data_IF_568348318099
#
_entry.id   IF_568348318099
#
_cell.length_a   1.000
_cell.length_b   1.000
_cell.length_c   1.000
_cell.angle_alpha   90.00
_cell.angle_beta   90.00
_cell.angle_gamma   90.00
#
_symmetry.space_group_name_H-M   'P 1'
#
loop_
_entity.id
_entity.type
_entity.pdbx_description
1 polymer ?
#
# COMPACT_ATOMS: atom_id res chain seq x y z
N UNK A 1 40.82 -4.58 9.27
CA UNK A 1 40.48 -3.23 9.07
C UNK A 1 38.76 -3.69 8.57
N UNK A 2 37.81 -3.39 9.38
CA UNK A 2 36.55 -3.99 8.94
C UNK A 2 36.01 -3.45 7.85
N UNK A 3 35.48 -4.40 6.73
CA UNK A 3 34.64 -4.42 5.72
C UNK A 3 33.39 -4.44 5.64
N UNK A 4 33.19 -2.75 6.10
CA UNK A 4 31.22 -2.79 6.37
C UNK A 4 30.90 -3.25 5.12
N UNK A 5 29.94 -4.34 4.35
CA UNK A 5 29.66 -4.50 3.31
C UNK A 5 28.07 -3.12 2.96
N UNK A 6 28.46 -2.28 1.88
CA UNK A 6 27.62 -1.52 1.80
C UNK A 6 26.26 -2.37 1.61
N UNK A 7 25.45 -1.64 2.78
CA UNK A 7 23.71 -2.49 2.55
C UNK A 7 23.43 -1.95 1.78
N UNK A 8 23.43 -1.50 -0.20
CA UNK A 8 22.84 -1.27 -0.53
C UNK A 8 21.70 -2.58 -0.84
N UNK A 9 20.88 -2.38 0.61
CA UNK A 9 19.60 -3.59 0.40
C UNK A 9 18.62 -2.76 -0.07
N UNK A 10 17.79 -3.60 -0.09
CA UNK A 10 16.43 -4.18 -2.03
C UNK A 10 15.99 -3.26 -1.88
N UNK A 11 15.90 -1.62 -1.70
CA UNK A 11 15.19 -0.79 -1.99
C UNK A 11 14.66 -0.94 -3.31
N UNK A 12 15.81 -0.42 -4.03
CA UNK A 12 16.24 -0.87 -5.71
C UNK A 12 15.63 -1.74 -5.93
N UNK A 13 15.83 -3.22 -5.83
CA UNK A 13 15.21 -4.12 -6.03
C UNK A 13 13.88 -4.32 -5.88
N UNK A 14 13.28 -3.61 -5.00
CA UNK A 14 11.73 -3.93 -4.70
C UNK A 14 11.08 -3.02 -5.44
N UNK A 15 11.51 -1.66 -5.51
CA UNK A 15 11.29 -0.66 -7.28
C UNK A 15 10.84 -1.82 -8.02
N UNK A 16 12.37 -1.88 -8.32
CA UNK A 16 12.15 -3.25 -10.53
C UNK A 16 10.82 -4.59 -9.85
N UNK A 17 10.73 -4.44 -8.56
CA UNK A 17 9.83 -6.06 -7.80
C UNK A 17 8.25 -5.56 -8.10
N UNK A 18 8.29 -3.85 -7.74
CA UNK A 18 7.05 -3.57 -8.17
C UNK A 18 6.30 -3.49 -9.81
N UNK A 19 6.93 -3.24 -10.50
CA UNK A 19 6.76 -3.12 -11.81
C UNK A 19 6.12 -4.81 -13.02
N UNK A 20 6.67 -6.21 -11.61
CA UNK A 20 6.33 -7.26 -12.05
C UNK A 20 5.38 -8.10 -10.91
N UNK A 21 5.07 -7.93 -10.18
CA UNK A 21 4.27 -8.96 -8.83
C UNK A 21 2.81 -8.80 -8.81
N UNK A 22 2.60 -10.06 -8.76
CA UNK A 22 1.09 -10.16 -8.06
C UNK A 22 0.79 -9.89 -6.47
N UNK A 23 -0.21 -8.51 -6.26
CA UNK A 23 -0.06 -8.23 -5.01
C UNK A 23 -0.67 -9.24 -4.07
N UNK A 24 -1.11 -10.42 -4.18
CA UNK A 24 -1.99 -11.95 -2.94
C UNK A 24 -0.57 -12.02 -2.35
N UNK A 25 0.90 -12.09 -3.36
CA UNK A 25 1.87 -12.82 -2.43
C UNK A 25 2.10 -12.03 -1.46
N UNK A 26 1.99 -10.67 -1.98
CA UNK A 26 2.80 -9.84 -1.01
C UNK A 26 2.18 -9.15 0.36
N UNK A 27 1.09 -9.14 0.07
CA UNK A 27 -0.39 -9.22 1.36
C UNK A 27 -0.57 -10.52 2.10
N UNK A 28 0.14 -11.69 1.60
CA UNK A 28 0.31 -12.95 2.11
C UNK A 28 0.03 -12.49 3.94
N UNK A 29 -0.87 -13.57 4.58
CA UNK A 29 -0.15 -13.20 6.07
C UNK A 29 0.83 -13.50 6.78
N UNK A 30 0.85 -15.42 6.21
CA UNK A 30 2.24 -15.65 6.88
C UNK A 30 3.49 -14.92 6.11
N UNK A 31 3.75 -14.01 5.20
CA UNK A 31 4.27 -13.46 4.82
C UNK A 31 4.77 -11.92 5.84
N UNK A 32 3.19 -11.12 5.95
CA UNK A 32 3.62 -10.30 6.61
C UNK A 32 3.68 -10.90 8.36
N UNK A 33 3.20 -11.95 8.92
CA UNK A 33 3.69 -12.13 10.06
C UNK A 33 5.19 -12.45 10.12
N UNK A 34 5.86 -13.08 9.44
CA UNK A 34 7.45 -13.08 9.15
C UNK A 34 8.17 -11.72 9.08
N UNK A 35 7.47 -11.16 8.51
CA UNK A 35 8.43 -9.65 8.42
C UNK A 35 8.34 -8.87 9.86
N UNK A 36 7.09 -9.25 10.68
CA UNK A 36 7.07 -8.37 11.35
C UNK A 36 7.81 -9.28 12.84
N UNK A 37 7.92 -10.68 12.29
CA UNK A 37 8.63 -11.44 13.73
C UNK A 37 10.22 -11.00 13.45
N UNK A 38 10.48 -10.83 11.90
CA UNK A 38 12.09 -10.72 11.54
C UNK A 38 11.99 -9.56 11.96
N UNK A 39 11.47 -8.32 12.09
CA UNK A 39 11.39 -6.95 12.65
C UNK A 39 11.76 -6.75 13.98
N UNK A 40 11.17 -7.78 14.77
CA UNK A 40 11.89 -7.74 16.57
C UNK A 40 13.28 -8.45 16.76
N UNK A 41 13.95 -8.98 15.91
CA UNK A 41 14.63 -9.78 15.89
C UNK A 41 16.07 -8.92 15.48
N UNK A 42 16.31 -8.18 14.39
CA UNK A 42 16.86 -7.48 13.91
C UNK A 42 16.16 -5.75 13.07
N UNK A 43 17.06 -4.71 12.72
CA UNK A 43 16.45 -3.27 12.08
C UNK A 43 17.17 -3.70 10.56
N UNK A 44 18.07 -4.85 10.57
CA UNK A 44 18.15 -5.14 8.88
C UNK A 44 17.43 -5.50 7.79
N UNK A 45 16.31 -5.52 8.00
CA UNK A 45 15.30 -6.71 7.44
C UNK A 45 14.10 -5.15 6.89
N UNK A 46 13.75 -5.93 5.60
CA UNK A 46 12.28 -5.25 4.94
C UNK A 46 11.18 -4.87 5.97
N UNK A 47 11.06 -4.07 6.73
CA UNK A 47 9.47 -3.98 7.59
C UNK A 47 8.35 -3.97 6.97
N UNK A 48 7.26 -4.31 7.33
CA UNK A 48 5.39 -3.98 6.70
C UNK A 48 5.37 -2.59 6.33
N UNK A 49 5.76 -1.46 7.34
CA UNK A 49 5.95 0.07 6.82
C UNK A 49 6.40 0.24 5.46
N UNK A 50 7.25 -0.32 5.58
CA UNK A 50 8.38 -0.22 4.38
C UNK A 50 7.88 -0.59 2.80
N UNK A 51 7.25 -1.80 3.35
CA UNK A 51 6.91 -2.72 2.07
C UNK A 51 5.20 -1.43 1.63
N UNK A 52 4.34 -1.20 2.14
CA UNK A 52 3.52 -0.80 2.29
C UNK A 52 3.47 1.22 1.85
N UNK A 53 4.51 1.25 2.28
CA UNK A 53 5.02 2.82 1.75
C UNK A 53 5.40 2.81 0.42
N UNK A 54 5.93 1.68 0.31
CA UNK A 54 6.83 1.98 -1.14
C UNK A 54 6.13 1.26 -2.25
N UNK A 55 5.37 0.07 -1.91
CA UNK A 55 3.71 0.04 -2.55
C UNK A 55 3.02 1.04 -3.33
N UNK A 56 2.68 1.82 -2.33
CA UNK A 56 1.94 3.28 -2.30
C UNK A 56 2.73 4.56 -3.00
N UNK A 57 3.96 4.39 -3.06
CA UNK A 57 4.19 5.50 -3.73
C UNK A 57 4.77 5.15 -5.38
N UNK A 58 5.15 3.46 -5.07
CA UNK A 58 4.92 3.01 -6.95
C UNK A 58 3.51 3.09 -7.73
N UNK A 59 2.79 2.42 -6.88
CA UNK A 59 1.34 2.37 -7.46
C UNK A 59 0.50 3.71 -8.16
N UNK A 60 0.68 4.37 -6.56
CA UNK A 60 0.05 6.00 -7.04
C UNK A 60 0.65 7.19 -7.53
N UNK A 61 2.43 6.51 -8.25
CA UNK A 61 2.78 7.84 -8.87
C UNK A 61 2.70 8.96 -9.45
N UNK A 62 1.18 8.69 -10.67
CA UNK A 62 0.50 9.83 -11.61
C UNK A 62 -0.08 10.84 -10.38
N UNK A 63 -0.35 10.11 -9.18
CA UNK A 63 -0.58 11.38 -8.31
C UNK A 63 -0.36 12.47 -7.63
N UNK A 64 1.68 12.31 -7.43
CA UNK A 64 2.83 12.76 -7.75
C UNK A 64 3.25 13.83 -8.86
N UNK A 65 3.24 12.75 -10.26
CA UNK A 65 3.49 13.23 -11.27
C UNK A 65 2.15 14.53 -11.84
N UNK A 66 1.42 14.42 -11.12
CA UNK A 66 0.06 15.05 -12.04
C UNK A 66 -0.36 14.74 -13.18
N UNK A 67 -0.46 13.52 -13.73
CA UNK A 67 -0.47 12.45 -14.95
C UNK A 67 -2.07 12.60 -14.84
N UNK A 68 -2.87 11.97 -15.82
CA UNK A 68 -3.75 11.32 -15.85
C UNK A 68 -3.76 9.78 -15.67
N UNK A 69 -4.16 8.87 -14.99
CA UNK A 69 -4.52 7.96 -15.09
C UNK A 69 -4.98 7.15 -15.61
N UNK A 70 -3.81 6.05 -16.50
CA UNK A 70 -4.88 5.52 -17.40
C UNK A 70 -5.49 3.83 -17.15
N UNK A 71 -6.65 3.15 -17.39
CA UNK A 71 -7.29 2.23 -17.38
C UNK A 71 -6.66 0.83 -16.53
N UNK A 72 -5.22 0.47 -16.54
CA UNK A 72 -4.39 -0.40 -16.21
C UNK A 72 -3.63 -0.02 -14.58
N UNK A 73 -3.27 1.24 -14.90
CA UNK A 73 -2.75 1.61 -13.42
C UNK A 73 -4.15 1.95 -12.50
N UNK A 74 -5.21 2.42 -12.59
CA UNK A 74 -6.66 2.61 -11.93
C UNK A 74 -6.99 1.12 -11.35
N UNK A 75 -6.57 0.23 -12.54
CA UNK A 75 -6.99 -1.50 -12.01
C UNK A 75 -5.94 -1.77 -10.78
N UNK A 76 -4.78 -1.16 -11.04
CA UNK A 76 -3.57 -2.21 -10.18
C UNK A 76 -4.30 -1.27 -9.03
N UNK A 77 -4.64 0.38 -8.46
CA UNK A 77 -4.59 1.33 -7.57
C UNK A 77 -5.67 0.46 -6.73
N UNK A 78 -7.30 0.03 -7.74
CA UNK A 78 -8.51 -0.43 -7.20
C UNK A 78 -7.52 -2.19 -6.22
N UNK A 79 -6.90 -2.81 -7.18
CA UNK A 79 -6.31 -4.60 -6.33
C UNK A 79 -5.75 -3.91 -4.78
N UNK A 80 -5.01 -2.70 -4.92
CA UNK A 80 -4.13 -2.33 -3.62
C UNK A 80 -4.96 -2.19 -2.74
N UNK A 81 -5.94 -1.11 -2.71
CA UNK A 81 -6.95 -1.01 -2.01
C UNK A 81 -7.57 -1.81 -1.08
N UNK A 82 -8.22 -2.57 -2.58
CA UNK A 82 -9.02 -4.16 -1.82
C UNK A 82 -7.92 -4.65 -0.88
N UNK A 83 -6.53 -5.06 -1.29
CA UNK A 83 -5.85 -6.11 -0.75
C UNK A 83 -5.36 -5.09 0.93
N UNK A 84 -5.65 -4.02 1.37
CA UNK A 84 -5.21 -3.36 2.60
C UNK A 84 -7.00 -3.11 3.32
N UNK A 85 -7.84 -2.98 2.18
CA UNK A 85 -9.02 -3.22 3.24
C UNK A 85 -9.48 -4.71 3.54
N UNK A 86 -9.13 -5.74 2.51
CA UNK A 86 -9.26 -6.81 3.16
C UNK A 86 -8.11 -7.42 4.55
N UNK A 87 -7.58 -6.63 4.70
CA UNK A 87 -6.70 -6.97 6.06
C UNK A 87 -7.50 -6.18 7.32
N UNK A 88 -7.81 -4.63 6.68
CA UNK A 88 -8.66 -3.74 8.07
C UNK A 88 -9.99 -4.52 8.24
N UNK A 89 -10.98 -5.07 7.45
CA UNK A 89 -12.48 -5.63 7.86
C UNK A 89 -11.87 -7.31 8.17
N UNK A 90 -10.70 -7.38 8.65
CA UNK A 90 -10.50 -8.78 9.45
C UNK A 90 -11.33 -9.98 8.00
N UNK A 91 -11.11 -10.11 7.01
CA UNK A 91 -11.63 -10.97 5.60
C UNK A 91 -10.29 -11.98 5.51
N UNK A 92 -9.08 -11.42 6.40
CA UNK A 92 -7.83 -12.01 5.87
C UNK A 92 -7.22 -13.17 7.50
N UNK A 93 -7.76 -14.13 7.38
CA UNK A 93 -7.12 -15.03 8.77
C UNK A 93 -5.87 -15.03 8.93
N UNK A 94 -5.12 -14.77 10.54
CA UNK A 94 -3.80 -15.16 10.51
C UNK A 94 -3.32 -13.31 10.70
N UNK A 95 -3.65 -12.48 9.78
CA UNK A 95 -2.71 -11.71 9.65
C UNK A 95 -2.64 -10.54 11.12
N UNK A 96 -1.39 -10.78 11.24
CA UNK A 96 -1.13 -9.89 11.86
C UNK A 96 -0.85 -8.39 12.71
N UNK A 97 -1.48 -8.15 14.12
CA UNK A 97 -2.60 -6.72 14.31
C UNK A 97 -1.13 -5.65 13.85
N UNK A 98 -0.09 -5.74 13.78
CA UNK A 98 0.82 -4.77 13.39
C UNK A 98 0.48 -4.14 11.68
N UNK A 99 0.33 -5.16 11.08
CA UNK A 99 0.04 -5.37 9.70
C UNK A 99 -1.53 -4.88 9.59
N UNK A 100 -2.25 -5.03 10.51
CA UNK A 100 -3.64 -4.67 10.02
C UNK A 100 -3.94 -3.16 10.52
N UNK A 101 -3.01 -2.79 11.42
CA UNK A 101 -2.86 -1.29 12.17
C UNK A 101 -2.01 -0.57 10.61
N UNK A 102 -0.94 -0.76 10.20
CA UNK A 102 -0.56 -0.35 9.49
C UNK A 102 -1.31 -0.20 7.87
N UNK A 103 -1.78 -0.99 7.66
CA UNK A 103 -2.95 -1.14 6.87
C UNK A 103 -4.05 -0.18 6.83
N UNK A 104 -4.31 0.39 7.88
CA UNK A 104 -5.30 0.86 8.51
C UNK A 104 -4.67 2.92 7.92
N UNK A 105 -3.41 2.96 8.48
CA UNK A 105 -3.01 3.88 8.19
C UNK A 105 -2.98 4.27 6.93
N UNK A 106 -1.87 2.98 5.69
CA UNK A 106 -2.28 3.70 4.67
C UNK A 106 -3.16 3.83 4.08
N UNK A 107 -4.71 2.92 4.47
CA UNK A 107 -5.82 3.59 3.57
C UNK A 107 -6.16 4.77 4.25
N UNK A 108 -5.56 5.67 5.58
CA UNK A 108 -5.88 6.87 5.71
C UNK A 108 -5.42 7.95 4.57
N UNK A 109 -4.40 7.44 4.48
CA UNK A 109 -3.53 8.50 3.33
C UNK A 109 -3.51 8.19 2.35
N UNK A 110 -3.80 7.00 1.57
CA UNK A 110 -4.51 7.13 0.38
C UNK A 110 -5.74 7.51 0.22
N UNK A 111 -6.73 7.84 1.30
CA UNK A 111 -8.08 8.79 1.07
C UNK A 111 -7.52 10.02 0.82
N UNK A 112 -6.59 10.29 1.88
CA UNK A 112 -5.79 12.09 1.53
C UNK A 112 -5.35 12.11 0.37
N UNK A 113 -4.40 11.53 -0.32
CA UNK A 113 -3.97 11.45 -1.57
C UNK A 113 -4.68 11.85 -2.80
N UNK A 114 -5.81 10.92 -2.62
CA UNK A 114 -6.91 10.69 -3.45
C UNK A 114 -7.78 12.06 -3.50
N UNK A 115 -8.31 12.83 -2.54
CA UNK A 115 -9.13 13.62 -1.64
C UNK A 115 -7.71 14.89 -2.81
N UNK A 116 -6.81 15.08 -2.09
CA UNK A 116 -5.93 16.25 -2.84
C UNK A 116 -6.03 16.07 -4.21
N UNK A 117 -5.78 14.59 -4.69
CA UNK A 117 -5.49 14.48 -6.41
C UNK A 117 -6.40 15.31 -7.34
N UNK A 118 -7.90 14.53 -6.80
CA UNK A 118 -9.06 14.36 -7.25
C UNK A 118 -9.40 16.08 -7.14
N UNK A 119 -9.16 16.63 -6.58
CA UNK A 119 -9.64 18.67 -6.32
C UNK A 119 -8.55 19.09 -7.90
N UNK A 120 -7.57 18.84 -7.57
CA UNK A 120 -6.55 19.60 -8.74
C UNK A 120 -6.74 18.61 -10.09
N UNK A 121 -6.85 17.46 -10.49
CA UNK A 121 -6.99 17.29 -11.50
C UNK A 121 -7.85 17.91 -12.55
N UNK A 122 -7.58 17.83 -13.93
CA UNK A 122 -8.61 17.98 -14.95
C UNK A 122 -9.11 17.08 -15.81
N UNK A 123 -8.87 15.94 -15.55
CA UNK A 123 -9.28 14.83 -16.68
C UNK A 123 -10.19 14.28 -15.67
N UNK A 124 -11.67 14.18 -16.12
CA UNK A 124 -12.70 13.85 -15.88
C UNK A 124 -12.96 12.04 -14.64
N UNK A 125 -11.98 11.53 -15.71
CA UNK A 125 -12.16 9.95 -15.68
C UNK A 125 -11.55 9.51 -14.77
N UNK A 126 -9.80 10.60 -14.11
CA UNK A 126 -9.14 10.59 -13.28
C UNK A 126 -9.61 10.88 -11.98
N UNK A 127 -10.81 11.91 -11.93
CA UNK A 127 -11.28 12.72 -10.61
C UNK A 127 -12.30 11.70 -10.34
N UNK A 128 -12.89 11.28 -11.46
CA UNK A 128 -14.15 10.14 -11.03
C UNK A 128 -13.57 8.66 -10.20
N UNK A 129 -12.33 8.32 -10.76
CA UNK A 129 -11.88 6.94 -10.06
C UNK A 129 -11.47 7.49 -8.94
N UNK A 130 -10.42 8.42 -8.31
CA UNK A 130 -10.01 9.01 -7.20
C UNK A 130 -11.32 9.08 -5.78
N UNK A 131 -12.38 9.66 -6.16
CA UNK A 131 -13.17 9.90 -5.71
C UNK A 131 -13.88 8.80 -5.74
N UNK A 132 -14.10 7.81 -6.29
CA UNK A 132 -15.12 6.59 -5.43
C UNK A 132 -13.65 5.38 -4.42
N UNK A 133 -12.69 6.11 -4.89
CA UNK A 133 -11.60 4.73 -4.23
C UNK A 133 -11.85 5.69 -2.90
N UNK A 134 -11.65 6.99 -2.88
CA UNK A 134 -11.86 7.83 -1.39
C UNK A 134 -13.06 7.42 -0.89
N UNK A 135 -14.50 7.71 -1.40
CA UNK A 135 -15.66 6.59 -1.15
C UNK A 135 -15.70 5.64 -0.65
N UNK A 136 -15.10 4.67 -1.06
CA UNK A 136 -14.73 2.92 -0.59
C UNK A 136 -13.99 2.49 0.36
N UNK A 137 -12.68 3.65 0.68
CA UNK A 137 -12.20 3.73 1.72
C UNK A 137 -12.85 4.15 2.91
N UNK A 138 -13.50 5.10 3.00
CA UNK A 138 -14.06 5.97 4.03
C UNK A 138 -15.18 4.97 4.27
N UNK A 139 -15.90 4.71 3.95
CA UNK A 139 -16.66 3.28 4.08
C UNK A 139 -16.08 1.94 5.25
N UNK A 140 -15.05 1.72 4.12
CA UNK A 140 -14.43 0.76 4.62
C UNK A 140 -13.80 0.96 6.29
N UNK A 141 -13.47 1.91 6.09
CA UNK A 141 -12.78 2.19 7.55
C UNK A 141 -13.57 2.40 8.62
N UNK A 142 -14.96 3.10 8.15
CA UNK A 142 -16.13 3.31 9.29
C UNK A 142 -16.76 1.80 9.41
N UNK A 143 -16.96 1.02 8.38
CA UNK A 143 -17.38 -0.19 8.67
C UNK A 143 -16.48 -1.28 10.26
N UNK A 144 -15.09 -0.77 9.76
CA UNK A 144 -14.41 -1.37 11.10
C UNK A 144 -14.63 -0.98 12.60
N UNK A 145 -14.76 0.06 12.52
CA UNK A 145 -15.13 0.96 13.85
C UNK A 145 -16.82 0.15 14.05
N UNK A 146 -17.34 -0.33 13.66
CA UNK A 146 -18.35 -0.89 13.84
C UNK A 146 -18.28 -2.57 14.15
N UNK A 147 -17.19 -3.03 14.11
CA UNK A 147 -17.36 -4.38 14.59
C UNK A 147 -16.61 -4.80 15.98
#
# INVERSE_FOLDING_TARGET
RFAVPRQDYPLVDMVAMVQAIPLDMLFDPQRLSRMVDLGTLTDDTLSVDELFTSLRSSIWSELRARTPIDVHRRSLQQSHVDHLMALVLHQVDGAPKDAVSLARLELKELSRMCAGAASRTKDRTTRAHLARIQDEVDKALAAEMKL
#
